data_IF_473401308113
#
_entry.id   IF_473401308113
#
_cell.length_a   1.000
_cell.length_b   1.000
_cell.length_c   1.000
_cell.angle_alpha   90.00
_cell.angle_beta   90.00
_cell.angle_gamma   90.00
#
_symmetry.space_group_name_H-M   'P 1'
#
loop_
_entity.id
_entity.type
_entity.pdbx_description
1 polymer ?
#
# COMPACT_ATOMS: atom_id res chain seq x y z
N UNK A 1 -3.27 -10.13 12.18
CA UNK A 1 -3.23 -9.62 13.10
C UNK A 1 -1.80 -9.24 12.68
N UNK A 2 -1.14 -9.60 12.42
CA UNK A 2 0.34 -8.72 12.23
C UNK A 2 0.66 -7.97 11.35
N UNK A 3 0.13 -7.75 9.97
CA UNK A 3 -0.21 -6.89 8.69
C UNK A 3 -0.76 -5.95 8.87
N UNK A 4 -1.70 -5.43 9.67
CA UNK A 4 -2.45 -4.11 10.19
C UNK A 4 -1.40 -3.07 10.97
N UNK A 5 -0.54 -3.48 11.48
CA UNK A 5 0.60 -3.58 12.32
C UNK A 5 1.90 -2.49 11.16
N UNK A 6 1.87 -3.82 10.97
CA UNK A 6 3.02 -3.05 9.96
C UNK A 6 2.91 -2.10 8.67
N UNK A 7 1.43 -2.06 8.38
CA UNK A 7 0.64 -1.25 6.80
C UNK A 7 0.55 0.20 8.03
N UNK A 8 0.02 -0.08 8.82
CA UNK A 8 0.15 1.19 10.07
C UNK A 8 1.36 1.90 10.07
N UNK A 9 2.13 1.48 10.72
CA UNK A 9 3.56 2.31 10.79
C UNK A 9 3.90 2.34 9.12
N UNK A 10 3.80 2.15 8.21
CA UNK A 10 4.14 2.13 7.06
C UNK A 10 3.50 3.61 6.22
N UNK A 11 2.24 3.70 7.04
CA UNK A 11 1.32 4.86 6.80
C UNK A 11 2.28 5.81 7.55
N UNK A 12 2.45 5.74 8.75
CA UNK A 12 2.68 6.63 10.02
C UNK A 12 4.30 7.68 9.45
N UNK A 13 5.24 6.01 9.18
CA UNK A 13 6.21 6.74 8.62
C UNK A 13 6.85 7.53 6.41
N UNK A 14 5.93 7.22 5.73
CA UNK A 14 5.24 8.11 4.89
C UNK A 14 4.74 9.16 4.90
N UNK A 15 3.52 9.11 5.87
CA UNK A 15 2.97 10.85 6.50
C UNK A 15 4.17 11.66 7.28
N UNK A 16 4.87 11.01 8.00
CA UNK A 16 6.02 11.80 8.75
C UNK A 16 7.00 11.93 7.59
N UNK A 17 7.24 11.62 6.36
CA UNK A 17 8.21 12.56 5.40
C UNK A 17 6.97 13.13 4.67
N UNK A 18 6.13 13.44 4.12
CA UNK A 18 5.62 14.00 3.91
C UNK A 18 5.54 15.76 4.79
N UNK A 19 5.10 15.44 6.06
CA UNK A 19 5.03 16.51 7.18
C UNK A 19 7.03 17.24 6.74
N UNK A 20 7.83 16.18 6.15
CA UNK A 20 8.87 17.03 6.43
C UNK A 20 9.56 17.78 5.31
N UNK A 21 8.70 17.25 4.04
CA UNK A 21 9.48 17.54 2.42
C UNK A 21 8.01 17.62 1.76
N UNK A 22 7.04 17.97 2.21
CA UNK A 22 5.43 17.89 1.47
C UNK A 22 5.46 17.70 0.05
N UNK A 23 6.34 16.78 -0.33
CA UNK A 23 6.50 15.79 -1.43
C UNK A 23 5.40 15.13 -1.42
N UNK A 24 4.20 15.52 -2.51
CA UNK A 24 3.10 15.06 -2.83
C UNK A 24 2.97 13.20 -2.48
N UNK A 25 4.10 12.67 -3.17
CA UNK A 25 4.15 11.59 -3.63
C UNK A 25 3.92 10.34 -2.11
N UNK A 26 5.19 11.23 -1.32
CA UNK A 26 4.93 10.70 -0.14
C UNK A 26 3.03 10.41 0.70
N UNK A 27 2.62 11.46 0.66
CA UNK A 27 1.02 11.65 0.83
C UNK A 27 -0.03 10.90 0.21
N UNK A 28 0.40 10.38 -0.79
CA UNK A 28 -0.50 9.71 -1.65
C UNK A 28 -0.42 8.09 -1.49
N UNK A 29 1.07 7.78 -1.25
CA UNK A 29 1.43 6.12 -0.60
C UNK A 29 1.03 6.11 1.14
N UNK A 30 0.94 7.27 2.14
CA UNK A 30 0.45 7.05 2.86
C UNK A 30 -1.06 7.05 3.02
N UNK A 31 -2.27 7.71 2.07
CA UNK A 31 -3.33 7.19 1.82
C UNK A 31 -3.81 5.80 1.54
N UNK A 32 -2.69 5.52 0.61
CA UNK A 32 -3.05 3.97 0.09
C UNK A 32 -2.80 3.06 1.40
N UNK A 33 -1.61 3.00 1.71
CA UNK A 33 -1.45 2.33 3.48
C UNK A 33 -2.37 2.74 4.23
N UNK A 34 -3.03 3.69 4.53
CA UNK A 34 -3.78 4.41 5.49
C UNK A 34 -5.09 3.12 5.24
N UNK A 35 -5.75 3.11 4.22
CA UNK A 35 -6.52 2.75 2.75
C UNK A 35 -6.03 0.77 3.71
N UNK A 36 -5.01 0.81 3.46
CA UNK A 36 -5.40 -0.96 3.47
C UNK A 36 -5.42 -1.06 4.85
N UNK A 37 -4.71 -0.16 6.05
CA UNK A 37 -4.60 -0.40 7.42
C UNK A 37 -6.09 -0.38 8.07
N UNK A 38 -6.79 0.37 7.20
CA UNK A 38 -8.36 0.54 7.67
C UNK A 38 -9.27 -0.49 7.14
N UNK A 39 -9.52 -0.77 5.63
CA UNK A 39 -9.84 -2.48 5.57
C UNK A 39 -9.52 -3.08 6.13
N UNK A 40 -8.22 -3.72 6.58
CA UNK A 40 -7.86 -4.66 7.26
C UNK A 40 -8.37 -4.61 8.56
N UNK A 41 -8.20 -3.79 9.27
CA UNK A 41 -9.45 -3.28 10.60
C UNK A 41 -10.70 -3.54 10.59
N UNK A 42 -11.97 -2.63 9.90
CA UNK A 42 -12.57 -2.56 9.39
C UNK A 42 -13.96 -3.71 8.58
N UNK A 43 -12.85 -4.84 7.76
CA UNK A 43 -13.12 -5.63 6.64
C UNK A 43 -14.09 -4.83 6.07
N UNK A 44 -14.06 -3.70 5.33
CA UNK A 44 -14.85 -2.89 4.90
C UNK A 44 -14.74 -3.04 3.20
N UNK A 45 -13.89 -4.10 2.67
CA UNK A 45 -14.12 -4.63 0.95
C UNK A 45 -15.21 -5.68 1.66
N UNK A 46 -15.31 -6.63 2.80
CA UNK A 46 -15.69 -7.67 2.72
C UNK A 46 -17.26 -7.53 3.48
N UNK A 47 -17.66 -6.23 3.93
CA UNK A 47 -18.61 -5.60 3.81
C UNK A 47 -19.63 -4.92 2.88
N UNK A 48 -18.36 -4.17 1.68
CA UNK A 48 -18.95 -4.00 0.76
C UNK A 48 -19.46 -5.06 -0.34
N UNK A 49 -19.02 -5.85 -0.50
CA UNK A 49 -19.23 -7.11 -1.19
C UNK A 49 -20.44 -7.93 -0.82
N UNK A 50 -20.33 -7.90 0.31
CA UNK A 50 -22.08 -8.46 1.37
C UNK A 50 -23.15 -7.34 1.21
N UNK A 51 -22.81 -6.17 0.95
CA UNK A 51 -24.04 -5.36 0.52
C UNK A 51 -24.25 -5.82 -1.18
N UNK A 52 -22.92 -5.71 -1.96
CA UNK A 52 -23.29 -5.70 -3.45
C UNK A 52 -23.87 -6.80 -3.83
N UNK A 53 -23.74 -8.17 -3.02
CA UNK A 53 -24.20 -9.06 -3.50
C UNK A 53 -25.92 -9.36 -3.08
N UNK A 54 -25.92 -8.79 -1.86
CA UNK A 54 -27.20 -8.28 -1.71
C UNK A 54 -28.28 -7.67 -1.99
N UNK A 55 -27.50 -6.63 -2.80
CA UNK A 55 -28.45 -5.72 -3.28
C UNK A 55 -28.60 -5.82 -5.15
N UNK A 56 -27.41 -6.39 -6.08
CA UNK A 56 -27.39 -6.84 -7.07
C UNK A 56 -27.13 -7.84 -7.39
N UNK A 57 -27.80 -8.99 -8.73
CA UNK A 57 -27.32 -10.02 -8.67
C UNK A 57 -26.39 -10.18 -9.76
N UNK A 58 -25.37 -10.16 -8.67
CA UNK A 58 -23.51 -10.37 -9.16
C UNK A 58 -23.33 -11.73 -9.60
N UNK A 59 -22.63 -11.76 -11.01
CA UNK A 59 -21.86 -12.83 -11.64
C UNK A 59 -21.32 -13.62 -10.60
N UNK A 60 -21.32 -14.98 -10.39
CA UNK A 60 -20.74 -15.88 -9.94
C UNK A 60 -18.72 -16.01 -11.11
N UNK A 61 -17.92 -15.23 -10.91
CA UNK A 61 -16.98 -15.85 -11.89
C UNK A 61 -16.64 -17.19 -11.64
N UNK A 62 -16.10 -18.15 -12.07
CA UNK A 62 -15.32 -19.56 -11.79
C UNK A 62 -14.94 -19.79 -10.69
N UNK A 63 -15.62 -20.21 -9.73
CA UNK A 63 -14.69 -20.64 -8.75
C UNK A 63 -15.12 -19.53 -7.25
N UNK A 64 -15.67 -18.87 -7.88
CA UNK A 64 -15.93 -17.22 -6.74
C UNK A 64 -17.20 -17.42 -6.43
N UNK A 65 -17.88 -17.01 -5.26
CA UNK A 65 -19.10 -16.60 -4.71
C UNK A 65 -19.12 -15.39 -5.19
N UNK A 66 -20.70 -15.23 -5.26
CA UNK A 66 -21.05 -13.73 -5.79
C UNK A 66 -20.67 -12.03 -5.12
N UNK A 67 -20.73 -13.11 -3.21
CA UNK A 67 -20.09 -12.16 -2.49
C UNK A 67 -18.51 -11.60 -3.24
N UNK A 68 -17.61 -12.25 -3.81
CA UNK A 68 -16.23 -12.52 -3.65
C UNK A 68 -16.02 -11.23 -4.77
N UNK A 69 -17.05 -11.42 -5.92
CA UNK A 69 -17.02 -10.50 -6.83
C UNK A 69 -17.21 -9.06 -6.63
N UNK A 70 -18.61 -9.03 -5.21
CA UNK A 70 -19.17 -7.85 -4.85
C UNK A 70 -17.27 -7.24 -3.95
N UNK A 71 -16.74 -8.29 -3.71
CA UNK A 71 -15.58 -7.65 -2.66
C UNK A 71 -14.28 -7.24 -3.92
N UNK A 72 -13.91 -7.78 -5.17
CA UNK A 72 -13.51 -7.33 -6.11
C UNK A 72 -13.72 -5.79 -6.80
N UNK A 73 -15.41 -5.62 -6.69
CA UNK A 73 -15.47 -4.32 -7.32
C UNK A 73 -15.18 -3.17 -6.06
N UNK A 74 -15.59 -3.99 -5.37
CA UNK A 74 -15.35 -2.40 -3.77
C UNK A 74 -13.95 -2.30 -3.73
N UNK A 75 -13.28 -2.98 -3.81
CA UNK A 75 -11.71 -2.87 -4.29
C UNK A 75 -11.36 -2.15 -5.44
N UNK A 76 -12.13 -2.28 -6.35
CA UNK A 76 -11.61 -1.08 -7.38
C UNK A 76 -12.38 -0.36 -7.34
N UNK A 77 -13.34 -0.13 -7.24
CA UNK A 77 -13.52 0.95 -6.67
C UNK A 77 -12.86 2.07 -5.66
N UNK A 78 -12.44 1.45 -4.76
CA UNK A 78 -11.43 2.63 -3.85
C UNK A 78 -10.20 2.74 -4.73
N UNK A 79 -9.61 1.76 -5.37
CA UNK A 79 -8.36 1.33 -5.80
C UNK A 79 -8.49 2.61 -7.38
N UNK A 80 -9.44 3.19 -7.66
CA UNK A 80 -9.69 4.15 -8.78
C UNK A 80 -9.64 5.37 -8.43
N UNK A 81 -10.28 5.54 -6.74
CA UNK A 81 -10.41 6.91 -6.26
C UNK A 81 -8.93 6.81 -6.13
N UNK A 82 -8.36 6.70 -5.35
CA UNK A 82 -6.57 6.19 -4.55
C UNK A 82 -5.99 6.77 -5.93
N UNK A 83 -6.42 6.28 -7.43
CA UNK A 83 -5.22 6.60 -8.50
C UNK A 83 -4.89 7.77 -8.92
N UNK A 84 -6.34 8.59 -9.20
CA UNK A 84 -6.19 10.20 -8.96
C UNK A 84 -5.15 11.03 -8.31
N UNK A 85 -5.08 10.83 -6.81
CA UNK A 85 -3.91 11.60 -6.22
C UNK A 85 -2.70 11.12 -6.25
N UNK A 86 -2.60 9.68 -6.30
CA UNK A 86 -1.11 8.76 -6.71
C UNK A 86 -0.71 9.18 -8.18
N UNK A 87 -1.33 9.32 -9.54
CA UNK A 87 -0.95 10.00 -10.99
C UNK A 87 -1.14 11.89 -10.48
N UNK A 88 -1.73 12.32 -9.88
CA UNK A 88 -1.33 13.73 -9.78
C UNK A 88 -0.08 13.92 -9.17
N UNK A 89 0.23 13.19 -8.23
CA UNK A 89 1.33 13.28 -7.37
C UNK A 89 2.77 12.63 -8.00
N UNK A 90 2.71 11.77 -9.07
CA UNK A 90 3.71 11.67 -9.44
C UNK A 90 3.98 12.24 -10.75
N UNK A 91 2.73 12.75 -11.33
CA UNK A 91 3.32 14.25 -12.41
C UNK A 91 4.02 15.34 -11.95
N UNK A 92 4.14 15.83 -10.43
CA UNK A 92 4.54 16.86 -9.77
C UNK A 92 5.87 16.40 -9.26
N UNK A 93 5.85 15.19 -9.32
CA UNK A 93 7.15 14.95 -8.39
C UNK A 93 8.74 15.10 -9.43
N UNK A 94 9.56 15.39 -8.90
CA UNK A 94 10.87 15.27 -9.42
C UNK A 94 11.33 13.65 -9.84
N UNK A 95 12.29 13.51 -10.84
CA UNK A 95 12.28 12.18 -11.25
C UNK A 95 13.19 11.06 -10.01
N UNK A 96 13.56 11.79 -9.01
CA UNK A 96 14.04 10.67 -7.65
C UNK A 96 12.76 10.40 -6.86
N UNK A 97 11.67 11.26 -6.52
CA UNK A 97 10.71 10.71 -6.06
C UNK A 97 9.80 10.01 -6.24
N UNK A 98 9.62 10.57 -8.15
CA UNK A 98 9.36 9.23 -9.34
C UNK A 98 9.73 7.84 -9.01
N UNK A 99 10.96 7.47 -8.92
CA UNK A 99 12.25 6.67 -8.51
C UNK A 99 11.34 5.67 -7.69
N UNK A 100 11.40 6.67 -6.30
CA UNK A 100 10.98 5.99 -4.80
C UNK A 100 9.57 5.81 -4.67
N UNK A 101 8.66 6.39 -5.43
CA UNK A 101 7.40 6.41 -5.53
C UNK A 101 6.90 4.35 -6.50
N UNK A 102 7.87 4.80 -7.58
CA UNK A 102 7.38 3.00 -8.23
C UNK A 102 8.16 2.15 -7.34
N UNK A 103 9.20 2.63 -6.36
CA UNK A 103 9.49 1.10 -5.66
C UNK A 103 8.31 0.70 -4.67
N UNK A 104 7.48 1.92 -3.94
CA UNK A 104 6.15 1.54 -3.58
C UNK A 104 5.22 0.59 -4.35
N UNK A 105 4.88 1.43 -5.46
CA UNK A 105 3.99 0.77 -6.66
C UNK A 105 4.36 -0.65 -6.80
N UNK A 106 5.72 -1.16 -6.90
CA UNK A 106 5.97 -2.19 -6.85
C UNK A 106 5.62 -3.17 -5.97
N UNK A 107 6.15 -2.71 -4.85
CA UNK A 107 5.77 -3.27 -3.56
C UNK A 107 4.37 -3.75 -3.44
N UNK A 108 3.57 -2.73 -3.28
CA UNK A 108 1.71 -2.94 -3.49
C UNK A 108 1.70 -3.26 -4.65
N UNK A 109 1.97 -3.52 -6.00
CA UNK A 109 1.78 -4.61 -7.03
C UNK A 109 1.97 -5.91 -6.73
N UNK A 110 3.03 -6.20 -5.83
CA UNK A 110 3.50 -7.48 -5.34
C UNK A 110 2.13 -8.09 -4.26
N UNK A 111 1.82 -6.79 -2.89
CA UNK A 111 0.63 -6.95 -1.97
C UNK A 111 -0.47 -7.51 -2.71
N UNK A 112 -0.85 -6.73 -3.85
CA UNK A 112 -2.08 -7.37 -4.04
C UNK A 112 -2.46 -8.52 -5.57
N UNK A 113 -1.47 -8.57 -5.69
CA UNK A 113 -0.52 -9.99 -6.82
C UNK A 113 -0.87 -10.87 -5.49
N UNK A 114 -0.46 -11.16 -4.53
CA UNK A 114 -0.86 -12.26 -3.21
C UNK A 114 -1.84 -12.07 -2.79
N UNK A 115 -3.10 -11.24 -2.39
CA UNK A 115 -4.07 -11.12 -1.61
C UNK A 115 -5.12 -11.28 -2.71
N UNK A 116 -4.88 -11.05 -4.41
CA UNK A 116 -5.89 -11.54 -5.35
C UNK A 116 -5.52 -12.38 -6.17
N UNK A 117 -4.07 -12.79 -6.45
CA UNK A 117 -3.67 -14.09 -7.65
C UNK A 117 -3.36 -14.80 -6.80
N UNK A 118 -2.68 -15.08 -5.70
CA UNK A 118 -2.26 -16.54 -4.97
C UNK A 118 -3.19 -16.65 -4.38
N UNK A 119 -4.01 -15.62 -3.63
CA UNK A 119 -5.49 -15.82 -2.80
C UNK A 119 -6.33 -16.84 -4.02
N UNK A 120 -6.98 -16.13 -5.15
CA UNK A 120 -7.73 -17.20 -5.84
C UNK A 120 -6.77 -18.35 -6.20
N UNK A 121 -5.80 -18.76 -6.16
CA UNK A 121 -4.65 -19.67 -6.70
C UNK A 121 -5.18 -20.77 -5.20
N UNK A 122 -5.01 -20.43 -4.36
CA UNK A 122 -5.12 -21.03 -3.14
C UNK A 122 -6.61 -21.62 -2.88
N UNK A 123 -7.14 -21.14 -3.69
CA UNK A 123 -8.89 -21.64 -3.74
C UNK A 123 -9.07 -22.59 -4.02
N UNK A 124 -8.74 -22.32 -5.60
CA UNK A 124 -8.63 -23.35 -6.95
C UNK A 124 -7.69 -24.62 -6.09
N UNK A 125 -6.79 -24.65 -5.80
CA UNK A 125 -5.88 -25.70 -5.56
C UNK A 125 -6.06 -26.71 -3.99
N UNK A 126 -7.08 -25.99 -3.57
CA UNK A 126 -6.95 -26.03 -1.73
C UNK A 126 -5.48 -26.70 -1.37
N UNK A 127 -4.29 -26.29 -1.79
CA UNK A 127 -3.37 -26.39 -1.43
C UNK A 127 -2.73 -25.49 -0.35
N UNK A 128 -2.60 -25.52 0.90
CA UNK A 128 -1.77 -25.29 2.19
C UNK A 128 -0.73 -24.40 1.43
N UNK A 129 0.70 -25.15 1.22
CA UNK A 129 1.77 -24.87 0.33
C UNK A 129 1.27 -23.35 -0.08
N UNK A 130 0.06 -23.40 -1.27
CA UNK A 130 -0.41 -21.79 -1.28
C UNK A 130 -0.58 -20.80 -0.90
N UNK A 131 -1.27 -21.20 -0.09
CA UNK A 131 -2.07 -20.09 1.32
C UNK A 131 -0.89 -19.91 2.09
N UNK A 132 0.13 -20.85 2.71
CA UNK A 132 1.32 -20.17 2.71
C UNK A 132 2.10 -19.13 2.01
N UNK A 133 2.30 -19.41 0.88
CA UNK A 133 3.18 -18.37 -0.03
C UNK A 133 2.06 -17.32 -0.22
N UNK A 134 0.59 -17.22 -0.25
CA UNK A 134 0.05 -15.88 0.04
C UNK A 134 0.22 -15.50 1.39
N UNK A 135 0.07 -15.73 2.12
CA UNK A 135 -0.23 -15.12 4.09
C UNK A 135 1.62 -14.51 3.66
N UNK A 136 2.63 -15.12 3.41
CA UNK A 136 3.74 -14.91 3.72
C UNK A 136 4.09 -13.99 2.80
N UNK A 137 3.68 -13.94 1.35
CA UNK A 137 3.50 -12.90 0.32
C UNK A 137 3.15 -11.42 0.74
N UNK A 138 2.15 -11.55 0.85
CA UNK A 138 1.57 -10.28 1.99
C UNK A 138 2.39 -9.60 2.85
N UNK A 139 2.69 -10.54 3.92
CA UNK A 139 3.59 -10.06 4.85
C UNK A 139 4.74 -9.34 4.61
N UNK A 140 5.49 -10.25 3.63
CA UNK A 140 6.43 -9.84 3.74
C UNK A 140 6.43 -8.80 2.34
N UNK A 141 5.78 -8.53 1.35
CA UNK A 141 5.50 -6.90 0.74
C UNK A 141 5.27 -5.73 1.60
N UNK A 142 4.14 -5.83 2.57
CA UNK A 142 3.94 -5.05 3.77
C UNK A 142 5.23 -4.59 4.15
N UNK A 143 5.79 -5.73 4.85
CA UNK A 143 7.10 -5.62 5.53
C UNK A 143 8.74 -4.86 4.70
N UNK A 144 8.69 -5.48 3.71
CA UNK A 144 9.66 -4.75 3.19
C UNK A 144 9.45 -2.57 2.78
N UNK A 145 7.86 -2.98 2.57
CA UNK A 145 7.30 -1.44 2.34
C UNK A 145 7.87 -0.12 3.64
N UNK A 146 7.65 -0.99 4.63
CA UNK A 146 7.25 -0.41 5.77
C UNK A 146 9.06 -0.03 6.17
N UNK A 147 9.57 -1.17 5.92
CA UNK A 147 11.18 -1.11 5.99
C UNK A 147 11.93 -0.01 5.11
N UNK A 148 11.21 0.27 3.53
CA UNK A 148 11.75 1.27 2.87
C UNK A 148 11.22 2.74 3.52
N UNK A 149 9.99 2.28 3.95
CA UNK A 149 9.36 3.72 4.55
C UNK A 149 10.35 4.14 5.67
N UNK A 150 10.29 3.64 6.90
CA UNK A 150 11.44 4.33 7.83
C UNK A 150 12.64 4.14 7.59
N UNK A 151 13.34 3.78 6.74
CA UNK A 151 14.27 3.94 6.36
C UNK A 151 14.64 5.45 5.37
N UNK A 152 14.00 5.42 4.68
CA UNK A 152 13.57 6.57 4.02
C UNK A 152 13.17 7.99 5.29
N UNK A 153 12.28 7.83 6.05
CA UNK A 153 11.91 8.45 7.44
C UNK A 153 13.23 9.15 8.11
N UNK A 154 14.10 7.94 8.85
CA UNK A 154 15.30 8.13 9.17
C UNK A 154 16.11 8.93 8.50
N UNK A 155 16.35 9.33 7.35
CA UNK A 155 17.52 9.34 6.69
C UNK A 155 16.84 10.97 6.40
N UNK A 156 15.99 11.29 6.30
CA UNK A 156 15.59 12.62 6.61
C UNK A 156 16.09 13.16 8.03
N UNK A 157 15.66 12.59 9.01
CA UNK A 157 16.13 13.11 10.40
C UNK A 157 17.24 13.33 10.42
N UNK A 158 18.27 12.15 9.89
CA UNK A 158 19.75 12.46 9.81
C UNK A 158 20.28 13.59 9.40
N UNK A 159 19.42 13.98 8.21
CA UNK A 159 20.12 15.31 7.19
C UNK A 159 19.82 16.65 7.83
N UNK A 160 18.40 16.44 8.89
CA UNK A 160 18.23 17.89 9.68
C UNK A 160 19.64 17.62 10.37
N UNK A 161 19.89 16.92 11.29
CA UNK A 161 20.38 16.65 12.67
C UNK A 161 22.08 17.18 12.57
N UNK A 162 22.43 16.61 11.51
CA UNK A 162 23.73 17.11 10.62
C UNK A 162 23.60 18.49 10.43
N UNK A 163 22.49 19.00 9.78
CA UNK A 163 22.59 20.26 9.29
C UNK A 163 22.84 21.54 10.61
N UNK A 164 21.78 20.97 11.74
CA UNK A 164 22.07 21.37 12.96
C UNK A 164 23.17 21.93 13.63
N UNK A 165 23.78 20.99 13.33
CA UNK A 165 25.58 20.95 14.48
C UNK A 165 26.43 21.52 13.56
N UNK A 166 26.27 21.55 11.63
CA UNK A 166 27.06 22.21 11.32
C UNK A 166 26.47 23.14 9.90
N UNK A 167 25.98 24.02 10.14
CA UNK A 167 24.95 25.01 9.14
C UNK A 167 25.93 25.03 7.68
N UNK A 168 27.18 25.34 7.75
CA UNK A 168 27.89 25.19 6.33
C UNK A 168 27.85 24.11 5.52
N UNK A 169 27.57 23.04 6.23
CA UNK A 169 27.13 21.45 5.29
C UNK A 169 26.23 22.02 4.06
N UNK A 170 26.75 21.31 3.30
CA UNK A 170 25.74 21.84 1.94
C UNK A 170 24.41 20.99 2.24
N UNK A 171 23.54 21.03 2.46
CA UNK A 171 21.92 20.32 2.13
C UNK A 171 22.80 19.45 1.36
N UNK A 172 22.37 18.32 1.68
CA UNK A 172 23.15 16.71 1.01
C UNK A 172 21.93 16.98 -0.34
N UNK A 173 22.89 17.77 -1.59
CA UNK A 173 22.86 17.75 -3.19
C UNK A 173 22.48 16.51 -3.13
N UNK A 174 21.95 15.09 -2.42
CA UNK A 174 21.47 13.85 -3.39
C UNK A 174 19.74 14.81 -3.76
N UNK A 175 19.43 16.03 -4.91
CA UNK A 175 18.52 15.98 -5.23
C UNK A 175 18.65 16.25 -6.65
#
# INVERSE_FOLDING_TARGET
>A
MFNYGQAALCTLFLFGIWLRTREHMFLAWSLIFSFVTLDDATRFHERGGLLLAATFDLVSLPGMRARDTGEIITWSAVALGLLGPLLWSFWQSRPRQQALGSVFLLLFACLVGFAVVVDMLHFLTGSKLVGYAEDGGEMLSIAVACCCAFILYRGLGRDADLQALDPTLPFSKRT
#
